data_IF_346968426019
#
_entry.id   IF_346968426019
#
_cell.length_a   1.000
_cell.length_b   1.000
_cell.length_c   1.000
_cell.angle_alpha   90.00
_cell.angle_beta   90.00
_cell.angle_gamma   90.00
#
_symmetry.space_group_name_H-M   'P 1'
#
loop_
_entity.id
_entity.type
_entity.pdbx_description
1 polymer ?
#
# COMPACT_ATOMS: atom_id res chain seq x y z
N UNK A 1 25.82 -4.84 1.43
CA UNK A 1 24.86 -5.31 0.31
C UNK A 1 23.52 -5.03 1.09
N UNK A 2 22.69 -3.90 0.99
CA UNK A 2 21.38 -3.36 0.96
C UNK A 2 20.45 -4.59 0.82
N UNK A 3 19.39 -4.52 2.33
CA UNK A 3 18.53 -5.09 2.14
C UNK A 3 17.96 -4.14 1.08
N UNK A 4 17.06 -5.00 0.17
CA UNK A 4 15.91 -4.65 -0.77
C UNK A 4 15.01 -4.74 -0.06
N UNK A 5 14.30 -3.45 0.45
CA UNK A 5 12.93 -3.39 0.96
C UNK A 5 12.22 -3.77 -0.03
N UNK A 6 11.59 -4.79 0.12
CA UNK A 6 10.45 -5.45 -1.44
C UNK A 6 9.13 -4.51 -0.87
N UNK A 7 9.09 -3.41 -1.84
CA UNK A 7 8.22 -2.83 -1.66
C UNK A 7 6.80 -2.62 -3.17
N UNK A 8 7.43 -4.23 -3.57
CA UNK A 8 6.50 -4.49 -4.67
C UNK A 8 5.40 -5.09 -4.14
N UNK A 9 3.92 -5.29 -5.33
CA UNK A 9 3.52 -6.17 -5.03
C UNK A 9 3.65 -7.58 -5.07
N UNK A 10 3.06 -8.65 -4.57
CA UNK A 10 3.72 -9.84 -4.37
C UNK A 10 2.61 -11.14 -5.36
N UNK A 11 2.90 -11.72 -6.64
CA UNK A 11 1.51 -12.82 -7.37
C UNK A 11 1.95 -13.90 -6.94
N UNK A 12 1.61 -15.07 -6.38
CA UNK A 12 1.91 -16.32 -6.76
C UNK A 12 1.33 -17.00 -7.44
N UNK A 13 1.72 -17.80 -8.33
CA UNK A 13 0.98 -18.46 -9.28
C UNK A 13 1.52 -19.95 -8.95
N UNK A 14 0.30 -20.92 -9.26
CA UNK A 14 0.32 -22.40 -9.41
C UNK A 14 1.20 -22.77 -10.77
N UNK A 15 2.62 -23.35 -10.11
CA UNK A 15 3.64 -24.03 -11.40
C UNK A 15 2.88 -24.76 -12.59
N UNK A 16 1.82 -25.32 -12.03
CA UNK A 16 1.36 -26.84 -12.97
C UNK A 16 0.64 -25.93 -14.10
N UNK A 17 -0.56 -25.13 -13.62
CA UNK A 17 -1.42 -24.49 -13.76
C UNK A 17 -1.64 -23.17 -14.94
N UNK A 18 -0.41 -22.50 -13.95
CA UNK A 18 -0.40 -21.39 -13.84
C UNK A 18 -1.08 -20.02 -13.62
N UNK A 19 -2.14 -20.91 -12.43
CA UNK A 19 -2.69 -19.62 -12.50
C UNK A 19 -2.52 -18.99 -10.92
N UNK A 20 -2.91 -18.14 -10.59
CA UNK A 20 -2.97 -17.05 -9.07
C UNK A 20 -3.71 -17.86 -7.93
N UNK A 21 -2.75 -18.27 -6.94
CA UNK A 21 -3.18 -18.97 -5.96
C UNK A 21 -2.93 -18.08 -4.54
N UNK A 22 -2.19 -16.54 -4.76
CA UNK A 22 -2.30 -15.85 -3.61
C UNK A 22 -1.27 -14.70 -3.99
N UNK A 23 -2.46 -13.50 -3.25
CA UNK A 23 -1.55 -12.22 -3.48
C UNK A 23 -1.30 -12.09 -1.75
N UNK A 24 -0.23 -10.58 -2.23
CA UNK A 24 0.02 -9.32 -1.26
C UNK A 24 0.22 -8.31 -2.05
N UNK A 25 -1.06 -6.90 -1.87
CA UNK A 25 -0.92 -5.91 -2.09
C UNK A 25 -0.74 -4.97 -1.47
N UNK A 26 0.21 -3.95 -1.96
CA UNK A 26 1.16 -2.95 -1.14
C UNK A 26 0.28 -1.37 -1.21
N UNK A 27 0.13 -0.59 -0.40
CA UNK A 27 -0.55 0.72 -0.88
C UNK A 27 0.67 1.79 -1.31
N UNK A 28 0.97 2.42 -2.03
CA UNK A 28 1.98 3.44 -2.00
C UNK A 28 1.80 4.28 -1.25
N UNK A 29 3.52 5.09 -0.49
CA UNK A 29 2.65 6.02 -0.03
C UNK A 29 3.51 7.50 -0.02
N UNK A 30 3.42 7.28 -1.88
CA UNK A 30 3.58 8.69 -2.16
C UNK A 30 2.63 8.44 -3.80
N UNK A 31 2.60 9.69 -4.56
CA UNK A 31 2.03 9.63 -6.11
C UNK A 31 0.50 9.98 -6.02
N UNK A 32 -0.60 10.36 -6.13
CA UNK A 32 -1.66 10.36 -7.03
C UNK A 32 -2.19 10.02 -7.99
N UNK A 33 -2.77 9.49 -8.08
CA UNK A 33 -3.99 9.20 -9.37
C UNK A 33 -4.75 10.17 -9.90
N UNK A 34 -4.49 10.62 -11.33
CA UNK A 34 -5.80 11.18 -11.64
C UNK A 34 -6.90 11.04 -11.60
N UNK A 35 -8.24 11.81 -10.45
CA UNK A 35 -9.22 11.22 -10.16
C UNK A 35 -10.15 11.37 -11.51
N UNK A 36 -10.21 11.70 -12.58
CA UNK A 36 -10.85 11.74 -13.73
C UNK A 36 -10.15 10.22 -14.59
N UNK A 37 -8.44 10.07 -14.66
CA UNK A 37 -8.98 8.54 -14.95
C UNK A 37 -8.82 7.48 -14.45
N UNK A 38 -9.11 7.18 -12.81
CA UNK A 38 -9.60 6.77 -12.12
C UNK A 38 -11.00 6.23 -11.57
N UNK A 39 -12.01 7.61 -12.32
CA UNK A 39 -12.92 7.66 -12.43
C UNK A 39 -13.66 6.60 -13.23
N UNK A 40 -13.22 6.56 -14.75
CA UNK A 40 -12.95 5.99 -15.66
C UNK A 40 -13.03 4.27 -15.74
N UNK A 41 -12.05 3.87 -15.18
CA UNK A 41 -11.58 2.87 -14.45
C UNK A 41 -11.99 2.59 -12.92
N UNK A 42 -12.68 2.93 -12.38
CA UNK A 42 -14.08 2.65 -11.54
C UNK A 42 -15.64 2.72 -12.17
N UNK A 43 -15.66 3.01 -13.64
CA UNK A 43 -16.37 2.90 -14.03
C UNK A 43 -16.77 1.55 -15.16
N UNK A 44 -15.86 0.84 -15.33
CA UNK A 44 -15.49 -0.46 -16.37
C UNK A 44 -16.33 -1.47 -15.02
N UNK A 45 -17.42 -2.93 -15.96
CA UNK A 45 -17.77 -3.66 -15.34
C UNK A 45 -16.81 -4.60 -14.75
N UNK A 46 -16.87 -5.05 -13.77
CA UNK A 46 -16.41 -5.99 -13.07
C UNK A 46 -16.76 -7.02 -13.70
N UNK A 47 -15.81 -7.42 -14.42
CA UNK A 47 -15.43 -9.38 -14.29
C UNK A 47 -15.05 -9.96 -13.19
N UNK A 48 -15.79 -11.12 -13.29
CA UNK A 48 -15.16 -12.37 -12.62
C UNK A 48 -14.16 -13.16 -12.73
N UNK A 49 -12.82 -13.23 -12.19
CA UNK A 49 -12.31 -14.41 -13.19
C UNK A 49 -10.64 -14.48 -11.96
N UNK A 50 -10.20 -15.33 -12.60
CA UNK A 50 -8.96 -16.17 -12.15
C UNK A 50 -7.70 -15.39 -13.36
N UNK A 51 -6.74 -14.58 -13.13
CA UNK A 51 -5.60 -14.60 -13.96
C UNK A 51 -5.06 -16.27 -13.75
N UNK A 52 -3.83 -16.52 -15.34
CA UNK A 52 -3.40 -17.19 -15.69
C UNK A 52 -2.28 -16.73 -16.41
N UNK A 53 -1.54 -17.24 -15.81
CA UNK A 53 0.21 -16.87 -16.74
C UNK A 53 0.00 -17.39 -18.19
N UNK A 54 0.16 -16.84 -18.89
CA UNK A 54 0.56 -17.24 -20.34
C UNK A 54 1.87 -18.01 -20.56
N UNK A 55 3.08 -17.27 -19.88
CA UNK A 55 4.23 -17.26 -19.62
C UNK A 55 4.40 -17.93 -18.68
N UNK A 56 5.22 -19.32 -18.42
CA UNK A 56 5.45 -19.85 -17.02
C UNK A 56 6.96 -19.62 -16.75
N UNK A 57 7.82 -19.33 -18.05
CA UNK A 57 9.18 -19.80 -17.65
C UNK A 57 9.99 -18.67 -17.56
N UNK A 58 9.29 -17.59 -17.87
CA UNK A 58 9.36 -15.90 -17.71
C UNK A 58 8.99 -15.07 -16.61
N UNK A 59 8.40 -15.92 -16.10
CA UNK A 59 7.84 -15.58 -14.51
C UNK A 59 6.64 -14.19 -14.76
N UNK A 60 6.02 -14.06 -13.60
CA UNK A 60 5.41 -12.52 -13.66
C UNK A 60 6.30 -11.33 -13.09
N UNK A 61 6.76 -10.28 -13.59
CA UNK A 61 7.37 -8.98 -12.86
C UNK A 61 6.38 -8.17 -13.21
N UNK A 62 6.49 -7.30 -11.73
CA UNK A 62 5.65 -6.35 -11.26
C UNK A 62 6.64 -5.06 -11.53
N UNK A 63 6.15 -3.89 -12.00
CA UNK A 63 6.35 -3.14 -12.17
C UNK A 63 5.69 -2.69 -10.47
N UNK A 64 6.88 -1.24 -9.61
CA UNK A 64 6.32 -0.56 -8.51
C UNK A 64 5.09 0.10 -8.99
N UNK A 65 3.78 -0.21 -7.70
CA UNK A 65 2.65 0.71 -7.82
C UNK A 65 3.40 1.94 -7.01
N UNK A 66 3.11 3.17 -7.39
CA UNK A 66 3.55 4.16 -6.63
C UNK A 66 2.48 5.49 -6.83
N UNK A 67 1.20 5.00 -7.41
CA UNK A 67 -0.19 6.18 -7.08
C UNK A 67 -0.57 5.39 -6.48
N UNK A 68 -1.65 6.36 -5.68
CA UNK A 68 -2.93 5.70 -4.90
C UNK A 68 -4.27 6.93 -5.01
N UNK A 69 -5.23 6.45 -5.41
CA UNK A 69 -6.83 7.88 -5.41
C UNK A 69 -7.51 7.00 -4.38
N UNK A 70 -7.96 7.96 -3.45
CA UNK A 70 -9.33 7.30 -2.53
C UNK A 70 -10.47 8.26 -3.15
N UNK A 71 -11.73 7.27 -3.57
CA UNK A 71 -12.54 7.87 -4.40
C UNK A 71 -13.29 8.68 -2.95
N UNK A 72 -14.11 10.16 -3.73
CA UNK A 72 -14.35 10.81 -2.83
C UNK A 72 -15.67 10.50 -1.67
N UNK A 73 -16.34 9.18 -1.60
CA UNK A 73 -17.15 8.55 -1.20
C UNK A 73 -16.27 7.68 0.06
N UNK A 74 -15.17 7.07 -0.37
CA UNK A 74 -14.37 6.24 0.44
C UNK A 74 -14.62 5.14 0.07
N UNK A 75 -15.21 4.59 -0.71
CA UNK A 75 -15.44 3.21 -0.96
C UNK A 75 -15.00 2.35 -1.86
N UNK A 76 -14.01 3.05 -2.78
CA UNK A 76 -12.49 2.22 -3.59
C UNK A 76 -11.24 2.93 -3.14
N UNK A 77 -10.34 1.84 -3.32
CA UNK A 77 -8.85 3.12 -3.24
C UNK A 77 -8.24 2.11 -4.35
N UNK A 78 -8.43 3.17 -5.36
CA UNK A 78 -7.48 2.64 -7.01
C UNK A 78 -5.74 2.48 -6.22
N UNK A 79 -5.06 1.80 -6.47
CA UNK A 79 -3.56 1.73 -6.65
C UNK A 79 -3.03 1.51 -7.92
N UNK A 80 -2.02 1.74 -8.61
CA UNK A 80 -1.35 1.64 -9.77
C UNK A 80 -0.21 2.56 -9.90
N UNK A 81 0.51 2.52 -11.17
CA UNK A 81 1.64 2.62 -11.54
C UNK A 81 0.97 4.52 -12.24
N UNK A 82 2.23 5.42 -12.46
CA UNK A 82 2.52 6.42 -13.49
C UNK A 82 1.87 6.32 -14.81
N UNK A 83 1.88 4.93 -15.70
CA UNK A 83 1.68 4.67 -16.69
C UNK A 83 0.04 4.03 -16.84
N UNK A 84 -0.51 4.17 -15.98
CA UNK A 84 -2.36 4.02 -16.18
C UNK A 84 -3.51 4.65 -16.94
N UNK A 85 -3.24 4.05 -18.09
CA UNK A 85 -4.04 4.88 -19.25
C UNK A 85 -5.24 5.12 -18.81
N UNK A 86 -6.01 6.16 -19.68
CA UNK A 86 -7.45 6.10 -19.65
C UNK A 86 -7.79 4.90 -20.14
N UNK A 87 -8.76 4.32 -18.89
CA UNK A 87 -9.40 2.58 -19.66
C UNK A 87 -10.36 3.25 -21.25
N UNK A 88 -10.48 2.33 -21.93
CA UNK A 88 -10.91 1.81 -23.10
C UNK A 88 -11.11 0.63 -23.23
N UNK A 89 -11.60 -0.25 -24.43
CA UNK A 89 -11.84 -1.32 -24.75
C UNK A 89 -10.86 -2.18 -24.59
N UNK A 90 -9.59 -1.98 -24.65
CA UNK A 90 -8.74 -2.98 -24.17
C UNK A 90 -8.28 -3.30 -23.06
N UNK A 91 -8.96 -2.32 -21.92
CA UNK A 91 -8.94 -2.31 -20.58
C UNK A 91 -9.88 -2.92 -19.73
N UNK A 92 -9.93 -4.06 -18.99
CA UNK A 92 -10.05 -5.07 -17.91
C UNK A 92 -9.97 -4.52 -16.82
N UNK A 93 -11.29 -4.51 -15.50
CA UNK A 93 -11.21 -4.89 -14.41
C UNK A 93 -11.99 -6.34 -14.03
N UNK A 94 -10.56 -6.83 -13.66
CA UNK A 94 -11.22 -8.37 -13.21
C UNK A 94 -11.35 -8.28 -11.62
N UNK A 95 -12.48 -8.79 -11.01
CA UNK A 95 -12.78 -9.12 -9.87
C UNK A 95 -12.07 -10.40 -9.29
N UNK A 96 -11.22 -10.52 -8.55
CA UNK A 96 -10.89 -11.73 -7.74
C UNK A 96 -10.97 -12.33 -6.61
N UNK A 97 -11.61 -11.61 -5.97
CA UNK A 97 -12.33 -11.46 -4.69
C UNK A 97 -13.60 -11.24 -4.55
N UNK A 98 -14.66 -10.72 -3.57
CA UNK A 98 -15.71 -10.08 -3.29
C UNK A 98 -15.11 -8.76 -3.49
N UNK A 99 -14.07 -8.21 -3.07
CA UNK A 99 -13.52 -6.36 -2.77
C UNK A 99 -12.47 -6.22 -3.56
N UNK A 100 -11.41 -6.91 -3.92
CA UNK A 100 -10.22 -7.22 -4.75
C UNK A 100 -10.28 -6.91 -6.08
N UNK A 101 -10.04 -6.15 -6.98
CA UNK A 101 -10.37 -6.02 -8.32
C UNK A 101 -8.78 -5.65 -9.17
N UNK A 102 -8.47 -6.91 -9.81
CA UNK A 102 -6.91 -6.31 -10.42
C UNK A 102 -7.09 -5.53 -11.67
N UNK A 103 -6.34 -4.46 -12.43
CA UNK A 103 -6.37 -4.22 -13.58
C UNK A 103 -5.63 -4.18 -14.29
N UNK A 104 -5.97 -4.51 -15.55
CA UNK A 104 -5.31 -4.84 -17.20
C UNK A 104 -5.35 -3.72 -18.19
N UNK A 105 -4.31 -3.88 -19.05
CA UNK A 105 -4.48 -3.30 -20.47
C UNK A 105 -3.63 -3.58 -21.18
N UNK A 106 -4.66 -4.55 -22.29
CA UNK A 106 -3.75 -5.19 -23.58
C UNK A 106 -2.94 -6.56 -22.54
N UNK A 107 -3.35 -6.86 -21.68
CA UNK A 107 -3.03 -8.25 -20.74
C UNK A 107 -1.90 -7.65 -19.66
N UNK A 108 -1.70 -6.43 -19.88
CA UNK A 108 -0.51 -6.18 -18.81
C UNK A 108 -1.44 -5.73 -17.79
N UNK A 109 -0.75 -6.41 -16.26
CA UNK A 109 -1.42 -5.46 -15.10
C UNK A 109 -0.91 -4.42 -14.66
N UNK A 110 -1.62 -3.29 -14.41
CA UNK A 110 -1.56 -1.92 -13.93
C UNK A 110 -1.68 -1.83 -12.70
N UNK A 111 -2.35 -1.84 -11.84
CA UNK A 111 -2.63 -2.99 -10.78
C UNK A 111 -4.06 -2.78 -9.88
N UNK A 112 -4.68 -2.37 -8.97
CA UNK A 112 -5.58 -2.90 -7.97
C UNK A 112 -6.83 -1.84 -7.68
N UNK A 113 -7.90 -2.60 -7.09
CA UNK A 113 -8.62 -1.59 -6.70
C UNK A 113 -9.00 -2.41 -5.16
N UNK A 114 -9.45 -1.88 -4.46
CA UNK A 114 -10.07 -2.36 -3.42
C UNK A 114 -11.32 -1.64 -3.00
N UNK A 115 -12.01 -2.04 -3.53
CA UNK A 115 -13.78 -2.00 -3.09
C UNK A 115 -13.89 -1.86 -1.54
N UNK A 116 -14.75 -1.28 -0.81
CA UNK A 116 -14.88 -1.34 0.86
C UNK A 116 -13.69 -0.82 1.11
N UNK A 117 -12.27 0.00 1.49
CA UNK A 117 -11.15 -0.45 2.03
C UNK A 117 -11.88 -0.69 3.77
N UNK A 118 -12.68 0.30 4.22
CA UNK A 118 -13.23 0.26 5.68
C UNK A 118 -13.88 -1.72 5.94
N UNK A 119 -14.21 -2.09 5.14
CA UNK A 119 -14.29 -3.77 6.19
C UNK A 119 -13.25 -4.69 6.14
N UNK A 120 -12.41 -3.91 5.17
CA UNK A 120 -10.94 -4.18 5.49
C UNK A 120 -9.48 -3.94 6.54
N UNK A 121 -10.16 -3.04 7.27
CA UNK A 121 -9.51 -2.96 8.39
C UNK A 121 -9.51 -3.25 9.62
N UNK A 122 -8.34 -4.26 9.94
CA UNK A 122 -7.80 -5.02 10.77
C UNK A 122 -7.34 -4.46 12.51
N UNK A 123 -7.97 -4.67 13.26
CA UNK A 123 -6.77 -4.01 14.53
C UNK A 123 -5.92 -4.91 14.54
N UNK A 124 -5.52 -6.37 14.50
CA UNK A 124 -4.81 -6.83 14.21
C UNK A 124 -4.97 -8.36 13.69
N UNK A 125 -3.67 -8.98 13.10
CA UNK A 125 -4.46 -10.10 12.20
C UNK A 125 -5.19 -11.18 12.53
N UNK A 126 -6.12 -11.44 11.94
CA UNK A 126 -7.62 -12.32 12.10
C UNK A 126 -8.75 -11.31 12.64
N UNK A 127 -9.10 -10.00 13.36
CA UNK A 127 -9.76 -9.42 13.71
C UNK A 127 -10.38 -8.52 13.06
N UNK A 128 -11.18 -8.35 12.59
CA UNK A 128 -12.58 -7.63 11.58
C UNK A 128 -12.64 -6.18 12.84
N UNK A 129 -12.50 -5.27 12.37
CA UNK A 129 -12.98 -4.06 12.95
C UNK A 129 -14.86 -3.84 13.14
N UNK A 130 -15.09 -4.18 14.78
CA UNK A 130 -16.24 -3.72 14.79
C UNK A 130 -17.14 -2.57 14.53
N UNK A 131 -18.44 -2.28 13.65
CA UNK A 131 -18.86 -1.57 13.11
C UNK A 131 -18.24 -0.91 11.73
N UNK A 132 -17.30 -1.53 10.84
CA UNK A 132 -17.25 -1.45 9.22
C UNK A 132 -18.36 -0.71 8.75
N UNK A 133 -19.34 -0.49 8.93
CA UNK A 133 -20.63 -0.12 8.32
C UNK A 133 -20.78 1.60 9.03
N UNK A 134 -19.99 1.93 9.70
CA UNK A 134 -19.77 3.36 10.35
C UNK A 134 -19.42 4.33 9.45
N UNK A 135 -20.32 5.22 8.55
CA UNK A 135 -20.08 6.29 7.29
C UNK A 135 -18.74 7.00 8.23
N UNK A 136 -18.07 7.47 9.23
CA UNK A 136 -17.33 8.03 9.60
C UNK A 136 -15.92 7.01 9.71
N UNK A 137 -16.14 6.21 9.32
CA UNK A 137 -14.82 5.69 8.74
C UNK A 137 -14.16 5.73 7.71
N UNK A 138 -15.17 6.37 6.86
CA UNK A 138 -14.70 6.39 5.67
C UNK A 138 -14.02 7.95 5.17
N UNK A 139 -14.11 8.65 5.95
CA UNK A 139 -13.76 10.26 6.22
C UNK A 139 -12.30 9.62 7.66
N UNK A 140 -12.49 9.15 8.41
CA UNK A 140 -11.28 9.03 9.37
C UNK A 140 -9.87 8.24 8.00
N UNK A 141 -10.50 7.31 7.54
CA UNK A 141 -9.12 6.56 6.35
C UNK A 141 -9.06 7.64 5.25
N UNK A 142 -9.67 8.59 4.82
CA UNK A 142 -9.69 9.55 3.84
C UNK A 142 -8.27 10.32 4.76
N UNK A 143 -8.37 10.55 5.64
CA UNK A 143 -7.57 11.84 6.34
C UNK A 143 -5.98 11.22 6.92
N UNK A 144 -6.22 9.75 7.71
CA UNK A 144 -5.26 8.62 7.60
C UNK A 144 -4.06 8.90 5.98
N UNK A 145 -5.24 8.55 5.37
CA UNK A 145 -4.63 8.66 3.98
C UNK A 145 -3.88 9.78 3.48
N UNK A 146 -4.39 10.61 3.69
CA UNK A 146 -3.80 12.40 3.45
C UNK A 146 -2.91 13.12 4.90
N UNK A 147 -2.63 12.52 5.30
CA UNK A 147 -1.39 12.26 6.49
C UNK A 147 0.01 11.62 6.42
N UNK A 148 -0.49 10.05 6.10
CA UNK A 148 0.32 9.03 5.71
C UNK A 148 0.93 8.81 3.98
N UNK A 149 1.42 10.35 3.52
CA UNK A 149 1.62 10.21 2.07
C UNK A 149 2.98 11.11 2.12
N UNK A 150 3.96 11.15 1.02
CA UNK A 150 5.06 12.02 0.82
C UNK A 150 4.08 13.16 0.09
N UNK A 151 4.50 14.65 0.70
CA UNK A 151 5.61 14.86 1.72
C UNK A 151 5.52 14.42 3.11
N UNK A 152 4.83 14.24 3.39
CA UNK A 152 4.02 14.53 4.62
C UNK A 152 4.89 12.89 5.72
N UNK A 153 4.88 12.10 5.39
CA UNK A 153 6.24 11.38 6.02
C UNK A 153 7.93 11.69 6.25
N UNK A 154 7.99 12.05 5.54
CA UNK A 154 9.40 13.31 5.38
C UNK A 154 9.23 14.20 6.52
N UNK A 155 8.55 14.78 6.95
CA UNK A 155 8.11 15.99 8.05
C UNK A 155 7.56 14.67 9.29
N UNK A 156 7.38 13.76 9.38
CA UNK A 156 6.95 12.74 10.46
C UNK A 156 8.38 12.56 10.61
N UNK A 157 9.33 12.41 9.79
CA UNK A 157 10.89 11.91 10.35
C UNK A 157 11.57 12.89 10.73
N UNK A 158 11.27 14.24 10.42
CA UNK A 158 11.93 14.97 10.84
C UNK A 158 11.43 16.00 12.50
N UNK A 159 10.62 15.07 13.15
CA UNK A 159 9.31 15.04 14.29
C UNK A 159 8.77 16.91 14.29
N UNK A 160 7.80 16.80 12.62
CA UNK A 160 7.08 18.58 12.65
C UNK A 160 6.30 18.36 14.01
N UNK A 161 6.30 19.34 14.73
CA UNK A 161 5.20 19.60 15.69
C UNK A 161 3.26 19.50 15.32
N UNK A 162 3.08 19.96 14.04
CA UNK A 162 2.17 20.04 13.42
C UNK A 162 1.56 18.81 12.96
N UNK A 163 2.10 18.13 12.38
CA UNK A 163 2.74 16.18 11.71
C UNK A 163 1.92 15.53 13.03
N UNK A 164 2.75 15.56 14.20
CA UNK A 164 2.85 15.20 15.77
C UNK A 164 1.05 15.52 16.24
N UNK A 165 0.26 17.13 16.25
CA UNK A 165 -0.53 17.29 16.75
C UNK A 165 -1.73 16.48 15.40
N UNK A 166 -1.61 16.58 14.20
CA UNK A 166 -2.65 16.49 13.17
C UNK A 166 -3.15 14.81 13.53
N UNK A 167 -2.22 13.97 13.68
CA UNK A 167 -1.93 12.57 14.01
C UNK A 167 -2.64 12.30 15.48
N UNK A 168 -2.29 13.10 16.53
CA UNK A 168 -2.95 12.44 17.76
C UNK A 168 -4.23 13.44 17.61
N UNK A 169 -4.65 14.23 16.83
CA UNK A 169 -6.13 14.85 16.82
C UNK A 169 -6.80 13.70 16.14
N UNK A 170 -6.45 12.98 15.02
CA UNK A 170 -7.12 12.02 14.78
C UNK A 170 -7.07 10.61 15.11
N UNK A 171 -6.24 10.31 16.03
CA UNK A 171 -6.21 9.40 17.06
C UNK A 171 -7.61 9.59 17.63
N UNK A 172 -7.12 10.27 18.32
CA UNK A 172 -8.59 11.09 19.28
C UNK A 172 -10.00 10.45 19.06
N UNK A 173 -9.78 11.19 17.66
CA UNK A 173 -11.50 11.17 16.94
C UNK A 173 -11.59 9.32 16.45
N UNK A 174 -10.48 8.78 15.84
CA UNK A 174 -11.06 6.99 15.76
C UNK A 174 -10.91 6.26 16.96
N UNK A 175 -10.48 6.60 18.30
CA UNK A 175 -11.07 6.55 19.58
C UNK A 175 -12.28 6.63 20.30
N UNK A 176 -12.62 7.70 19.50
CA UNK A 176 -13.73 8.23 20.11
C UNK A 176 -15.02 7.47 19.36
N UNK A 177 -14.46 7.29 17.75
CA UNK A 177 -15.48 6.83 17.44
C UNK A 177 -16.22 4.82 17.22
N UNK A 178 -15.35 4.12 17.86
CA UNK A 178 -14.83 2.97 18.29
C UNK A 178 -15.84 2.25 19.32
N UNK A 179 -17.04 1.49 19.10
CA UNK A 179 -17.81 1.60 20.24
C UNK A 179 -16.73 0.62 21.73
N UNK A 180 -16.77 1.57 22.81
CA UNK A 180 -16.26 1.00 23.47
C UNK A 180 -15.80 -0.41 24.40
N UNK A 181 -15.34 -1.64 23.88
CA UNK A 181 -14.54 -2.43 24.82
C UNK A 181 -13.38 -2.62 24.13
N UNK A 182 -12.37 -2.59 24.84
CA UNK A 182 -10.84 -2.61 24.44
C UNK A 182 -10.11 -3.24 23.50
N UNK A 183 -10.12 -2.37 22.32
CA UNK A 183 -8.93 -2.61 21.85
C UNK A 183 -8.46 -1.12 21.84
N UNK A 184 -7.10 -1.02 22.44
CA UNK A 184 -6.09 0.14 22.50
C UNK A 184 -5.70 0.26 21.32
N UNK A 185 -6.31 0.24 20.04
CA UNK A 185 -5.63 1.21 18.94
C UNK A 185 -4.10 1.37 19.14
N UNK A 186 -3.23 0.67 18.81
CA UNK A 186 -2.03 0.73 19.05
C UNK A 186 -1.00 0.59 17.53
N UNK A 187 -1.34 2.32 16.89
CA UNK A 187 -0.51 3.17 16.10
C UNK A 187 0.84 2.13 15.82
N UNK A 188 0.99 1.64 14.95
CA UNK A 188 2.00 1.01 14.28
C UNK A 188 3.43 1.86 14.44
N UNK A 189 3.00 3.09 14.48
CA UNK A 189 4.34 4.07 14.95
C UNK A 189 4.94 3.88 16.58
N UNK A 190 3.81 3.92 17.33
CA UNK A 190 3.97 3.74 18.68
C UNK A 190 5.20 3.21 19.70
N UNK A 191 5.50 1.95 18.75
CA UNK A 191 6.57 1.39 18.66
C UNK A 191 8.32 1.97 18.55
N UNK A 192 8.16 3.09 19.43
CA UNK A 192 9.80 3.34 19.88
C UNK A 192 10.12 5.09 18.45
N UNK A 193 9.38 5.92 18.80
CA UNK A 193 10.36 7.30 18.46
C UNK A 193 11.56 7.07 19.59
N UNK A 194 12.12 6.20 20.45
CA UNK A 194 13.39 6.05 21.00
C UNK A 194 14.86 5.79 20.42
N UNK A 195 14.56 4.87 19.30
CA UNK A 195 15.50 4.18 18.62
C UNK A 195 16.11 4.27 17.59
N UNK A 196 15.39 5.36 16.53
CA UNK A 196 16.64 5.65 15.69
C UNK A 196 17.33 7.28 16.16
N UNK A 197 18.13 6.94 16.31
CA UNK A 197 19.52 7.87 16.47
C UNK A 197 20.44 6.97 15.77
N UNK A 198 21.25 6.91 14.56
CA UNK A 198 22.12 6.19 14.27
C UNK A 198 23.23 6.62 14.91
N UNK A 199 23.68 5.92 15.99
CA UNK A 199 25.29 6.12 16.14
C UNK A 199 26.12 6.87 15.42
N UNK A 200 26.89 7.81 15.83
CA UNK A 200 27.50 9.43 15.20
C UNK A 200 28.99 9.09 15.71
N UNK A 201 29.02 7.97 16.51
CA UNK A 201 30.42 7.74 16.90
C UNK A 201 31.27 6.49 16.95
N UNK A 202 31.54 5.94 15.41
CA UNK A 202 32.43 5.79 15.01
C UNK A 202 33.58 6.01 13.62
N UNK A 203 34.00 6.76 13.77
CA UNK A 203 35.00 7.29 12.96
C UNK A 203 36.46 7.90 13.63
N UNK A 204 37.34 6.29 13.51
CA UNK A 204 38.58 6.11 14.52
C UNK A 204 39.94 5.40 13.97
N UNK A 205 40.01 6.08 12.57
CA UNK A 205 41.47 6.00 11.96
C UNK A 205 42.10 4.80 11.99
N UNK A 206 42.06 4.25 10.80
CA UNK A 206 43.63 3.98 10.46
C UNK A 206 44.93 2.65 10.70
N UNK A 207 44.90 2.18 10.28
CA UNK A 207 46.64 1.38 9.44
C UNK A 207 47.14 0.27 9.08
N UNK A 208 47.20 0.07 7.76
CA UNK A 208 48.01 -1.13 7.57
C UNK A 208 48.09 -1.64 6.27
N UNK A 209 49.54 -1.01 5.99
CA UNK A 209 49.94 -1.06 4.49
C UNK A 209 50.49 -3.01 4.25
N UNK A 210 49.97 -2.60 2.59
CA UNK A 210 51.54 -3.95 2.29
C UNK A 210 51.40 -5.41 2.31
N UNK A 211 51.72 -5.99 0.68
CA UNK A 211 52.46 -6.62 0.68
C UNK A 211 51.80 -8.05 -0.57
N UNK A 212 52.09 -7.43 -1.93
CA UNK A 212 52.48 -8.23 -3.32
C UNK A 212 52.66 -9.61 -3.12
N UNK A 213 52.24 -9.71 -4.74
CA UNK A 213 52.33 -11.08 -5.28
C UNK A 213 53.50 -10.73 -6.15
N UNK A 214 54.63 -11.98 -6.00
CA UNK A 214 55.47 -12.24 -7.32
C UNK A 214 56.00 -14.09 -6.70
N UNK A 215 55.83 -14.72 -7.73
CA UNK A 215 56.30 -16.02 -7.44
C UNK A 215 54.89 -17.00 -7.86
#
# INVERSE_FOLDING_TARGET
MGSSFDWSDEFRFDKHTGRLTSFVLKTPEAGLVDPEVARVWLALPRQTGIPVLEDRENGFHIDPLDLRFLANDGRALVVTDASLPRADGDSLRLAIDTDVDLLFHRGRYLGWILNNPVAHLVAEPGDRIPGSDDPRLHDLLREYLTLVVQPNIDRMSDEDPAMREALEALEARIQASTPSRHARWKAPWSGSLRSFIPDRNNLGNKSGVRGWASG
#
